data_IF_115034185376
#
_entry.id   IF_115034185376
#
_cell.length_a   1.000
_cell.length_b   1.000
_cell.length_c   1.000
_cell.angle_alpha   90.00
_cell.angle_beta   90.00
_cell.angle_gamma   90.00
#
_symmetry.space_group_name_H-M   'P 1'
#
loop_
_entity.id
_entity.type
_entity.pdbx_description
1 polymer ?
#
# COMPACT_ATOMS: atom_id res chain seq x y z
N UNK A 1 10.50 18.27 -3.85
CA UNK A 1 11.68 18.05 -4.85
C UNK A 1 12.92 19.32 -4.16
N UNK A 2 13.98 18.33 -4.15
CA UNK A 2 15.19 19.25 -3.57
C UNK A 2 15.57 20.36 -4.47
N UNK A 3 15.74 21.53 -4.11
CA UNK A 3 16.06 22.66 -4.83
C UNK A 3 16.81 22.76 -5.99
N UNK A 4 17.51 21.63 -6.04
CA UNK A 4 18.40 21.03 -7.60
C UNK A 4 17.24 20.16 -8.44
N UNK A 5 16.32 19.85 -7.84
CA UNK A 5 15.86 18.81 -9.29
C UNK A 5 16.36 17.37 -9.03
N UNK A 6 17.12 17.02 -8.35
CA UNK A 6 17.97 15.78 -8.84
C UNK A 6 17.04 14.76 -8.41
N UNK A 7 17.52 13.73 -8.53
CA UNK A 7 16.36 12.12 -8.68
C UNK A 7 17.23 11.54 -8.45
N UNK A 8 16.91 10.74 -7.68
CA UNK A 8 17.67 9.43 -6.57
C UNK A 8 17.13 8.51 -6.49
N UNK A 9 17.63 7.26 -7.11
CA UNK A 9 16.98 6.00 -7.14
C UNK A 9 17.31 5.59 -5.39
N UNK A 10 15.89 4.97 -4.93
CA UNK A 10 16.25 4.73 -3.37
C UNK A 10 16.45 3.23 -2.73
N UNK A 11 15.40 2.28 -3.43
CA UNK A 11 15.45 0.85 -3.84
C UNK A 11 16.14 0.16 -5.43
N UNK A 12 16.66 -0.74 -5.05
CA UNK A 12 17.12 -1.37 -6.45
C UNK A 12 16.34 -2.60 -6.86
N UNK A 13 16.51 -3.83 -6.46
CA UNK A 13 16.48 -5.07 -5.75
C UNK A 13 15.07 -5.67 -4.60
N UNK A 14 15.03 -4.68 -4.09
CA UNK A 14 14.11 -5.29 -2.53
C UNK A 14 13.30 -5.35 -3.02
N UNK A 15 11.89 -4.81 -4.13
CA UNK A 15 10.69 -4.57 -4.38
C UNK A 15 10.66 -4.85 -5.87
N UNK A 16 9.73 -5.51 -6.04
CA UNK A 16 10.00 -6.04 -7.65
C UNK A 16 9.37 -5.00 -8.36
N UNK A 17 7.86 -4.82 -7.83
CA UNK A 17 7.20 -3.39 -8.78
C UNK A 17 6.34 -2.36 -7.66
N UNK A 18 7.47 -1.64 -7.54
CA UNK A 18 6.72 -0.34 -6.33
C UNK A 18 5.46 0.80 -6.36
N UNK A 19 4.89 0.76 -5.88
CA UNK A 19 3.27 1.21 -6.29
C UNK A 19 3.82 2.61 -5.05
N UNK A 20 2.09 2.31 -4.76
CA UNK A 20 2.16 3.36 -3.08
C UNK A 20 3.07 3.53 -1.89
N UNK A 21 3.76 4.62 -1.87
CA UNK A 21 4.92 4.90 -0.84
C UNK A 21 4.56 5.79 0.52
N UNK A 22 4.58 5.54 1.66
CA UNK A 22 4.59 6.12 2.32
C UNK A 22 5.58 6.40 3.47
N UNK A 23 5.77 7.63 4.44
CA UNK A 23 7.64 7.67 4.87
C UNK A 23 6.42 8.19 6.50
N UNK A 24 6.65 6.99 7.45
CA UNK A 24 6.52 7.37 8.43
C UNK A 24 6.22 8.52 9.30
N UNK A 25 5.65 9.57 10.15
CA UNK A 25 5.49 10.90 10.77
C UNK A 25 6.71 11.41 11.54
N UNK A 26 7.62 9.91 12.22
CA UNK A 26 9.07 10.58 12.44
C UNK A 26 10.09 10.23 12.03
N UNK A 27 9.73 10.50 10.36
CA UNK A 27 10.70 10.30 9.67
C UNK A 27 11.56 8.70 9.83
N UNK A 28 11.29 7.92 10.23
CA UNK A 28 12.10 7.02 10.27
C UNK A 28 11.94 5.24 9.84
N UNK A 29 11.26 5.16 9.39
CA UNK A 29 10.65 4.36 8.55
C UNK A 29 9.85 4.42 6.94
N UNK A 30 10.04 4.03 5.93
CA UNK A 30 9.64 3.70 4.56
C UNK A 30 8.46 2.55 4.24
N UNK A 31 7.72 2.40 3.79
CA UNK A 31 6.49 1.42 3.36
C UNK A 31 6.47 1.25 2.11
N UNK A 32 6.57 0.40 1.34
CA UNK A 32 6.52 0.09 -0.05
C UNK A 32 5.24 -0.92 -0.21
N UNK A 33 4.47 -0.63 -0.85
CA UNK A 33 3.37 -1.98 -1.73
C UNK A 33 4.16 -2.83 -2.64
N UNK A 34 4.31 -3.50 -2.94
CA UNK A 34 5.10 -4.06 -3.86
C UNK A 34 3.54 -5.19 -4.92
N UNK A 35 3.89 -5.10 -5.69
CA UNK A 35 2.39 -5.63 -6.91
C UNK A 35 2.80 -6.03 -7.60
N UNK A 36 2.92 -6.69 -8.29
CA UNK A 36 3.28 -7.40 -9.46
C UNK A 36 1.69 -8.45 -10.22
N UNK A 37 1.57 -7.78 -10.56
CA UNK A 37 -0.03 -8.70 -11.36
C UNK A 37 -0.11 -8.14 -12.60
N UNK A 38 1.37 -8.32 -13.23
CA UNK A 38 1.34 -8.14 -15.10
C UNK A 38 2.88 -8.54 -15.58
N UNK A 39 3.49 -8.53 -16.31
CA UNK A 39 4.82 -8.78 -16.97
C UNK A 39 5.13 -9.82 -16.89
N UNK A 40 6.29 -10.82 -16.46
CA UNK A 40 7.01 -11.88 -16.62
C UNK A 40 5.88 -12.79 -16.20
N UNK A 41 5.50 -14.18 -17.03
CA UNK A 41 4.43 -15.13 -16.56
C UNK A 41 3.03 -14.29 -16.09
N UNK A 42 2.69 -13.25 -17.21
CA UNK A 42 1.18 -12.55 -16.88
C UNK A 42 0.98 -12.44 -15.29
N UNK A 43 2.05 -11.72 -14.58
CA UNK A 43 2.20 -11.67 -13.02
C UNK A 43 1.78 -12.88 -12.10
N UNK A 44 1.06 -14.71 -12.72
CA UNK A 44 0.97 -15.95 -11.78
C UNK A 44 2.42 -15.78 -11.59
N UNK A 45 2.19 -16.01 -9.45
CA UNK A 45 3.23 -15.80 -8.82
C UNK A 45 3.94 -14.78 -8.25
N UNK A 46 3.51 -13.93 -8.63
CA UNK A 46 4.43 -12.28 -8.80
C UNK A 46 4.24 -11.96 -7.26
N UNK A 47 4.91 -11.35 -6.64
CA UNK A 47 4.58 -10.15 -5.34
C UNK A 47 3.30 -9.44 -5.05
N UNK A 48 2.39 -9.71 -3.79
CA UNK A 48 1.62 -8.94 -3.37
C UNK A 48 1.73 -8.69 -2.14
N UNK A 49 2.70 -8.12 -2.04
CA UNK A 49 3.71 -7.38 -0.67
C UNK A 49 3.28 -6.11 0.30
N UNK A 50 3.34 -6.05 1.29
CA UNK A 50 3.85 -4.83 1.82
C UNK A 50 4.90 -4.63 2.68
N UNK A 51 5.72 -4.29 2.27
CA UNK A 51 7.42 -3.65 2.91
C UNK A 51 7.73 -2.64 3.78
N UNK A 52 8.56 -2.70 4.48
CA UNK A 52 8.85 -2.12 5.61
C UNK A 52 10.66 -1.50 5.82
N UNK A 53 11.21 -0.69 5.57
CA UNK A 53 12.53 -0.56 5.41
C UNK A 53 13.08 0.42 6.80
N UNK A 54 13.92 0.54 7.13
CA UNK A 54 14.54 1.67 8.15
C UNK A 54 14.46 3.05 7.10
N UNK A 55 14.29 4.42 7.20
CA UNK A 55 14.70 5.38 6.93
C UNK A 55 15.76 6.31 7.04
N UNK A 56 16.69 6.77 6.45
CA UNK A 56 17.57 7.81 7.22
C UNK A 56 17.47 9.15 6.68
N UNK A 57 17.79 9.94 7.27
CA UNK A 57 17.79 11.22 7.05
C UNK A 57 18.60 12.31 6.16
N UNK A 58 19.48 11.00 5.53
CA UNK A 58 20.01 11.93 4.29
C UNK A 58 18.88 11.38 2.57
N UNK A 59 17.96 10.87 2.78
CA UNK A 59 16.52 10.37 2.40
C UNK A 59 17.17 8.57 1.57
N UNK A 60 18.09 7.89 2.19
CA UNK A 60 17.78 6.54 1.67
C UNK A 60 17.41 6.04 2.65
N UNK A 61 17.38 4.48 2.54
CA UNK A 61 16.89 2.93 3.18
C UNK A 61 18.22 2.85 3.51
N UNK A 62 17.97 1.97 4.76
CA UNK A 62 18.88 0.05 4.82
C UNK A 62 17.83 -0.89 4.25
N UNK A 63 19.05 -1.45 2.73
CA UNK A 63 18.07 -2.62 2.42
C UNK A 63 18.14 -3.67 3.29
N UNK A 64 18.95 -4.37 4.25
CA UNK A 64 18.87 -5.09 5.06
C UNK A 64 17.99 -5.04 6.41
N UNK A 65 17.07 -3.57 6.38
CA UNK A 65 15.92 -3.23 7.43
C UNK A 65 14.98 -4.03 6.98
N UNK A 66 14.63 -4.78 5.59
CA UNK A 66 13.63 -5.12 5.27
C UNK A 66 12.50 -6.14 5.60
N UNK A 67 11.63 -5.86 6.16
CA UNK A 67 10.55 -6.52 6.60
C UNK A 67 9.41 -6.64 5.93
N UNK A 68 8.90 -7.60 5.99
CA UNK A 68 7.64 -8.61 5.03
C UNK A 68 6.35 -7.90 6.38
N UNK A 69 5.24 -6.54 5.99
CA UNK A 69 4.71 -6.53 7.27
C UNK A 69 3.12 -7.11 6.44
N UNK A 70 2.59 -7.70 5.12
CA UNK A 70 1.59 -8.26 5.34
C UNK A 70 1.84 -8.67 3.95
N UNK A 71 1.07 -10.09 3.14
CA UNK A 71 1.05 -10.59 2.30
C UNK A 71 -0.03 -11.07 1.57
N UNK A 72 -0.47 -10.64 0.49
CA UNK A 72 -2.13 -10.95 -0.10
C UNK A 72 -2.09 -12.17 -1.11
N UNK A 73 -0.71 -12.91 -0.88
CA UNK A 73 -0.63 -13.97 -1.88
C UNK A 73 -1.22 -13.83 -2.95
N UNK A 74 -2.05 -14.30 -3.49
CA UNK A 74 -3.02 -14.75 -5.09
C UNK A 74 -3.53 -13.60 -5.03
N UNK A 75 -3.96 -12.56 -4.35
CA UNK A 75 -4.91 -11.41 -4.32
C UNK A 75 -4.45 -10.53 -5.03
N UNK A 76 -5.18 -9.39 -5.47
CA UNK A 76 -4.69 -8.23 -6.28
C UNK A 76 -3.80 -7.37 -5.65
N UNK A 77 -3.50 -7.49 -4.50
CA UNK A 77 -2.53 -6.72 -3.48
C UNK A 77 -2.69 -5.54 -3.73
N UNK A 78 -1.49 -4.54 -2.55
CA UNK A 78 -1.55 -3.49 -2.03
C UNK A 78 -1.35 -2.68 -3.24
N UNK A 79 -1.89 -1.45 -3.16
CA UNK A 79 -1.60 -0.39 -5.07
C UNK A 79 -1.47 1.08 -4.05
N UNK A 80 -2.12 2.19 -3.29
CA UNK A 80 -1.92 3.11 -3.23
C UNK A 80 -2.33 3.09 -1.84
N UNK A 81 -1.51 4.04 -0.79
CA UNK A 81 -1.66 3.93 0.80
C UNK A 81 -1.36 5.27 1.40
N UNK A 82 -1.67 5.56 2.76
CA UNK A 82 -1.27 6.54 3.62
C UNK A 82 -1.39 6.27 5.04
N UNK A 83 -0.90 7.27 5.51
CA UNK A 83 -0.64 7.27 7.22
C UNK A 83 -2.17 7.94 7.86
N UNK A 84 -2.56 6.99 8.41
CA UNK A 84 -3.96 7.37 9.41
C UNK A 84 -3.78 8.18 10.73
N UNK A 85 -4.71 9.10 10.77
CA UNK A 85 -4.33 9.76 12.41
C UNK A 85 -4.70 8.54 13.66
N UNK A 86 -4.89 7.70 13.68
CA UNK A 86 -4.81 6.54 14.67
C UNK A 86 -3.52 5.92 14.58
N UNK A 87 -2.30 6.58 14.03
CA UNK A 87 -0.95 6.12 13.80
C UNK A 87 -0.94 4.42 12.83
N UNK A 88 -2.03 4.13 12.05
CA UNK A 88 -1.77 2.79 11.09
C UNK A 88 -1.57 3.41 9.45
N UNK A 89 -1.62 2.16 9.17
CA UNK A 89 -1.44 2.60 7.17
C UNK A 89 -2.88 1.92 6.86
N UNK A 90 -3.30 2.62 6.39
CA UNK A 90 -4.60 2.65 5.41
C UNK A 90 -3.87 2.00 3.96
N UNK A 91 -4.25 0.75 3.56
CA UNK A 91 -3.30 0.23 1.66
C UNK A 91 -4.75 0.07 1.33
N UNK A 92 -4.85 0.49 0.27
CA UNK A 92 -5.74 0.01 -0.78
C UNK A 92 -5.21 -1.57 -1.82
N UNK A 93 -6.07 -2.32 -1.82
CA UNK A 93 -5.97 -3.33 -2.11
C UNK A 93 -6.79 -4.30 -2.33
N UNK A 94 -6.99 -5.64 -3.10
CA UNK A 94 -7.57 -6.47 -3.35
C UNK A 94 -8.87 -5.83 -4.73
N UNK A 95 -9.38 -7.30 -5.06
CA UNK A 95 -10.34 -7.08 -6.20
C UNK A 95 -11.75 -8.03 -5.65
N UNK A 96 -12.71 -7.94 -5.77
CA UNK A 96 -14.20 -8.36 -5.80
C UNK A 96 -14.60 -9.28 -6.64
N UNK A 97 -13.84 -9.21 -7.67
CA UNK A 97 -14.27 -10.31 -8.32
C UNK A 97 -12.75 -10.55 -9.09
N UNK A 98 -12.59 -12.10 -9.18
CA UNK A 98 -11.12 -12.87 -9.69
C UNK A 98 -11.03 -12.55 -11.01
N UNK A 99 -9.83 -12.65 -11.38
CA UNK A 99 -8.93 -12.54 -13.02
C UNK A 99 -8.35 -13.49 -12.85
N UNK A 100 -8.53 -15.04 -13.36
CA UNK A 100 -8.08 -15.98 -13.29
C UNK A 100 -7.11 -16.06 -14.54
N UNK A 101 -5.86 -16.69 -14.18
CA UNK A 101 -5.16 -17.34 -13.07
C UNK A 101 -4.27 -16.81 -12.00
N UNK A 102 -4.40 -14.95 -12.26
CA UNK A 102 -3.63 -14.22 -11.70
C UNK A 102 -4.02 -13.89 -9.92
N UNK A 103 -5.00 -13.17 -10.00
CA UNK A 103 -5.47 -12.35 -8.58
C UNK A 103 -7.16 -13.45 -8.42
N UNK A 104 -7.39 -14.40 -7.51
CA UNK A 104 -7.95 -15.15 -6.96
C UNK A 104 -9.24 -14.88 -6.46
N UNK A 105 -9.61 -13.51 -6.08
CA UNK A 105 -10.55 -12.74 -4.95
C UNK A 105 -11.01 -13.37 -4.17
N UNK A 106 -10.27 -14.74 -3.18
CA UNK A 106 -11.18 -15.67 -2.57
C UNK A 106 -10.60 -15.18 -1.32
N UNK A 107 -9.31 -15.00 -0.39
CA UNK A 107 -8.89 -14.42 0.60
C UNK A 107 -9.26 -12.89 1.03
N UNK A 108 -8.82 -11.75 0.45
CA UNK A 108 -8.92 -10.49 0.62
C UNK A 108 -9.09 -9.62 -0.32
N UNK A 109 -10.70 -10.19 -0.33
CA UNK A 109 -11.38 -9.17 -1.47
C UNK A 109 -10.77 -7.43 -1.27
N UNK A 110 -11.52 -6.33 -2.19
CA UNK A 110 -11.19 -5.45 -2.58
C UNK A 110 -11.66 -4.46 -1.54
N UNK A 111 -10.70 -3.67 -0.47
CA UNK A 111 -10.99 -3.18 0.37
C UNK A 111 -9.52 -2.28 0.56
N UNK A 112 -9.77 -1.51 2.07
CA UNK A 112 -8.73 -0.80 2.27
C UNK A 112 -8.47 -1.61 3.61
N UNK A 113 -7.18 -1.91 3.98
CA UNK A 113 -6.68 -2.83 5.11
C UNK A 113 -5.93 -1.35 5.79
N UNK A 114 -6.32 -1.86 6.90
CA UNK A 114 -5.99 -0.80 8.41
C UNK A 114 -5.26 -1.91 8.71
N UNK A 115 -3.78 -1.98 8.77
CA UNK A 115 -2.18 -2.52 9.36
C UNK A 115 -1.60 -1.99 10.30
N UNK A 116 -1.22 -2.89 11.24
CA UNK A 116 0.04 -1.97 12.21
C UNK A 116 1.45 -1.67 11.80
N UNK A 117 1.67 -1.02 11.44
CA UNK A 117 3.38 -0.64 11.03
C UNK A 117 4.46 -1.35 11.22
N UNK A 118 4.13 -1.74 12.51
CA UNK A 118 5.56 -2.34 13.49
C UNK A 118 5.14 -4.18 13.62
N UNK A 119 3.92 -4.25 13.36
CA UNK A 119 3.63 -5.62 13.34
C UNK A 119 3.35 -6.62 12.38
N UNK A 120 2.92 -5.60 11.64
CA UNK A 120 2.39 -6.30 10.46
C UNK A 120 0.68 -6.59 10.52
N UNK A 121 0.28 -6.62 11.81
CA UNK A 121 -0.94 -6.88 12.07
C UNK A 121 -2.49 -6.45 11.68
N UNK A 122 -3.16 -7.39 10.73
CA UNK A 122 -4.30 -6.78 10.03
C UNK A 122 -5.31 -6.72 11.15
N UNK A 123 -5.16 -5.28 11.26
CA UNK A 123 -6.81 -4.70 12.45
C UNK A 123 -7.82 -4.34 11.58
N UNK A 124 -8.06 -4.28 10.56
CA UNK A 124 -9.49 -4.04 10.31
C UNK A 124 -9.06 -3.74 8.53
N UNK A 125 -10.28 -4.10 7.96
CA UNK A 125 -10.45 -4.09 6.84
C UNK A 125 -11.95 -2.99 6.45
N UNK A 126 -11.85 -1.91 5.36
CA UNK A 126 -12.79 -1.02 5.34
C UNK A 126 -13.12 -0.96 3.77
N UNK A 127 -14.70 -1.75 4.04
CA UNK A 127 -14.92 -1.96 2.29
C UNK A 127 -15.44 -0.71 1.55
N UNK A 128 -15.11 -0.89 0.18
CA UNK A 128 -15.93 0.31 -0.45
C UNK A 128 -16.87 -0.91 -1.39
N UNK A 129 -17.62 -0.11 -1.81
CA UNK A 129 -18.49 -0.49 -2.69
C UNK A 129 -18.59 -0.88 -4.15
N UNK A 130 -17.30 -1.09 -4.41
CA UNK A 130 -16.71 -0.84 -5.84
C UNK A 130 -15.12 -1.36 -5.98
N UNK A 131 -15.11 -1.85 -6.94
CA UNK A 131 -14.04 -3.02 -7.52
C UNK A 131 -12.54 -1.88 -7.66
N UNK A 132 -11.49 -2.50 -7.75
CA UNK A 132 -10.16 -1.30 -7.93
C UNK A 132 -10.05 -0.74 -7.31
N UNK A 133 -9.88 -1.06 -5.71
CA UNK A 133 -9.52 0.22 -4.88
C UNK A 133 -7.68 0.47 -5.33
N UNK A 134 -7.79 2.02 -5.52
CA UNK A 134 -6.32 2.66 -5.80
C UNK A 134 -5.70 3.36 -5.16
N UNK A 135 -6.36 4.18 -4.73
CA UNK A 135 -5.66 5.15 -3.73
C UNK A 135 -6.50 6.01 -2.74
N UNK A 136 -5.40 6.64 -1.02
CA UNK A 136 -6.78 6.80 -0.30
C UNK A 136 -5.84 7.48 0.25
N UNK A 137 -6.10 8.79 1.01
CA UNK A 137 -5.66 9.66 1.63
C UNK A 137 -6.84 10.16 2.65
N UNK A 138 -5.99 11.02 3.74
CA UNK A 138 -6.90 11.50 4.91
C UNK A 138 -6.98 12.89 4.37
N UNK A 139 -8.17 13.66 4.56
CA UNK A 139 -8.51 15.02 4.77
C UNK A 139 -9.55 15.86 5.29
N UNK A 140 -10.52 16.70 4.82
CA UNK A 140 -10.98 17.20 5.57
C UNK A 140 -10.85 18.24 6.70
N UNK A 141 -11.20 19.17 6.94
CA UNK A 141 -10.92 20.28 8.45
C UNK A 141 -10.94 19.17 9.23
N UNK A 142 -10.89 18.24 9.67
CA UNK A 142 -10.34 17.49 11.02
C UNK A 142 -9.87 16.09 10.82
N UNK A 143 -9.28 16.41 9.54
CA UNK A 143 -7.84 15.10 9.02
C UNK A 143 -9.12 13.49 9.45
N UNK A 144 -10.58 13.44 9.60
CA UNK A 144 -10.99 12.07 9.97
C UNK A 144 -11.68 11.40 8.65
N UNK A 145 -11.79 12.05 7.44
CA UNK A 145 -12.38 11.71 6.24
C UNK A 145 -11.19 10.75 5.47
N UNK A 146 -11.23 9.94 5.53
CA UNK A 146 -10.76 9.37 4.61
C UNK A 146 -11.25 9.38 3.03
N UNK A 147 -10.60 9.93 1.81
CA UNK A 147 -10.95 9.54 0.49
C UNK A 147 -10.08 8.44 -0.18
N UNK A 148 -10.83 7.89 -0.87
CA UNK A 148 -10.72 6.69 -1.59
C UNK A 148 -10.90 7.04 -3.22
N UNK A 149 -10.59 6.32 -3.90
CA UNK A 149 -10.43 6.28 -5.43
C UNK A 149 -10.61 4.41 -5.02
N UNK A 150 -12.16 4.26 -6.43
CA UNK A 150 -11.97 3.17 -6.76
C UNK A 150 -12.99 3.17 -8.10
N UNK A 151 -12.41 2.46 -8.74
CA UNK A 151 -12.96 2.18 -10.65
C UNK A 151 -12.53 3.57 -10.68
N UNK A 152 -13.79 4.33 -11.27
CA UNK A 152 -13.71 5.55 -11.78
C UNK A 152 -14.31 6.30 -11.18
N UNK A 153 -14.44 5.99 -9.86
CA UNK A 153 -15.42 6.84 -8.89
C UNK A 153 -14.50 7.51 -7.61
N UNK A 154 -14.66 8.38 -6.52
CA UNK A 154 -14.21 8.84 -5.13
C UNK A 154 -15.13 8.65 -4.48
N UNK A 155 -14.65 7.89 -3.32
CA UNK A 155 -15.87 7.39 -2.08
C UNK A 155 -15.14 8.34 -1.04
N UNK A 156 -15.74 8.89 0.19
CA UNK A 156 -15.47 8.99 1.54
C UNK A 156 -15.78 8.73 2.40
N UNK A 157 -15.26 8.67 3.47
CA UNK A 157 -15.56 7.01 4.15
C UNK A 157 -15.24 8.21 5.86
N UNK A 158 -16.05 8.37 6.51
CA UNK A 158 -15.42 9.00 8.10
C UNK A 158 -14.95 7.74 8.89
N UNK A 159 -13.73 8.02 9.50
CA UNK A 159 -12.93 7.26 9.96
C UNK A 159 -12.73 7.97 11.32
N UNK A 160 -13.53 7.18 12.60
CA UNK A 160 -13.51 7.84 14.10
C UNK A 160 -12.40 7.58 14.72
#
# INVERSE_FOLDING_TARGET
MAPDGKVTRITTHEVDRPNGIVISPDGKRLFVADNVNSGPNNGVGGNRKLWRFDFRGDGTVDPSSQKLLFDWGTERGPDGMCWGPDGKLYVTAGLLFPNLPVETASRYPAAVYVIDPESGELSRTLPVPEDMITNCTFGATDGKTLFITAGHKLWSLRVE
#
